data_IF_719295629480
#
_entry.id   IF_719295629480
#
_cell.length_a   1.000
_cell.length_b   1.000
_cell.length_c   1.000
_cell.angle_alpha   90.00
_cell.angle_beta   90.00
_cell.angle_gamma   90.00
#
_symmetry.space_group_name_H-M   'P 1'
#
loop_
_entity.id
_entity.type
_entity.pdbx_description
1 polymer ?
#
# COMPACT_ATOMS: atom_id res chain seq x y z
N UNK A 1 -5.06 76.74 57.56
CA UNK A 1 -6.16 76.26 56.09
C UNK A 1 -5.94 75.15 55.98
N UNK A 2 -7.20 73.83 55.47
CA UNK A 2 -7.18 72.55 55.06
C UNK A 2 -6.72 72.95 53.83
N UNK A 3 -5.54 71.75 53.65
CA UNK A 3 -4.54 71.49 52.15
C UNK A 3 -5.98 70.35 51.37
N UNK A 4 -6.37 70.67 50.02
CA UNK A 4 -7.12 70.34 49.07
C UNK A 4 -6.25 69.06 48.73
N UNK A 5 -7.52 68.21 48.99
CA UNK A 5 -7.05 66.43 48.40
C UNK A 5 -6.85 66.70 47.12
N UNK A 6 -6.03 66.64 46.50
CA UNK A 6 -6.36 65.62 45.22
C UNK A 6 -7.11 64.58 44.87
N UNK A 7 -7.90 64.71 44.27
CA UNK A 7 -9.18 63.62 43.49
C UNK A 7 -7.94 62.67 42.45
N UNK A 8 -7.69 61.28 42.87
CA UNK A 8 -7.27 60.24 41.96
C UNK A 8 -7.68 60.50 40.87
N UNK A 9 -7.32 60.78 39.67
CA UNK A 9 -7.79 60.63 38.35
C UNK A 9 -7.95 59.20 38.36
N UNK A 10 -8.85 58.12 38.17
CA UNK A 10 -8.74 56.76 37.50
C UNK A 10 -8.45 56.82 36.28
N UNK A 11 -7.75 57.11 35.35
CA UNK A 11 -7.28 56.52 34.36
C UNK A 11 -8.53 55.73 33.92
N UNK A 12 -9.15 56.35 33.06
CA UNK A 12 -9.83 55.19 32.50
C UNK A 12 -8.78 54.00 31.41
N UNK A 13 -9.24 52.71 32.44
CA UNK A 13 -8.63 51.85 31.79
C UNK A 13 -9.32 51.84 30.44
N UNK A 14 -8.60 51.85 28.84
CA UNK A 14 -9.10 51.45 27.84
C UNK A 14 -10.05 49.92 26.99
N UNK A 15 -11.00 51.04 27.32
CA UNK A 15 -12.32 49.69 27.05
C UNK A 15 -11.90 49.00 25.81
N UNK A 16 -12.19 47.72 26.30
CA UNK A 16 -11.95 47.02 24.92
C UNK A 16 -10.64 46.26 24.29
N UNK A 17 -9.62 45.42 25.03
CA UNK A 17 -9.50 44.45 23.74
C UNK A 17 -10.10 44.03 22.67
N UNK A 18 -9.97 44.75 21.74
CA UNK A 18 -10.75 44.15 20.21
C UNK A 18 -10.64 42.65 20.79
N UNK A 19 -11.93 42.26 20.97
CA UNK A 19 -11.61 40.47 20.54
C UNK A 19 -11.52 40.67 19.26
N UNK A 20 -10.53 40.42 18.24
CA UNK A 20 -10.31 40.47 16.96
C UNK A 20 -10.67 39.31 16.58
N UNK A 21 -11.79 39.17 15.75
CA UNK A 21 -12.43 37.55 15.07
C UNK A 21 -11.04 37.17 14.84
N UNK A 22 -11.04 35.92 14.22
CA UNK A 22 -10.26 34.75 13.89
C UNK A 22 -10.31 35.18 12.04
N UNK A 23 -11.21 35.57 11.67
CA UNK A 23 -11.35 36.17 10.45
C UNK A 23 -10.65 37.86 10.18
N UNK A 24 -10.81 38.48 11.27
CA UNK A 24 -10.15 39.72 10.74
C UNK A 24 -8.80 39.62 11.43
N UNK A 25 -8.31 38.96 11.88
CA UNK A 25 -6.43 38.98 11.93
C UNK A 25 -6.38 37.74 11.06
N UNK A 26 -7.04 37.05 10.09
CA UNK A 26 -6.69 36.57 9.12
C UNK A 26 -6.15 37.21 7.91
N UNK A 27 -7.51 38.23 7.21
CA UNK A 27 -7.53 38.97 7.08
C UNK A 27 -6.50 40.19 7.01
N UNK A 28 -6.31 40.73 7.98
CA UNK A 28 -5.33 41.71 8.11
C UNK A 28 -3.82 40.63 7.48
N UNK A 29 -3.37 39.72 8.33
CA UNK A 29 -2.38 38.83 8.04
C UNK A 29 -2.26 38.83 6.33
N UNK A 30 -3.21 38.36 5.85
CA UNK A 30 -3.29 38.42 4.22
C UNK A 30 -2.82 39.86 3.48
N UNK A 31 -3.40 40.87 3.79
CA UNK A 31 -3.54 42.05 3.30
C UNK A 31 -1.80 42.43 3.47
N UNK A 32 -1.10 42.04 4.59
CA UNK A 32 0.16 42.53 4.50
C UNK A 32 0.89 41.41 4.03
N UNK A 33 0.86 40.37 4.33
CA UNK A 33 1.60 39.53 4.13
C UNK A 33 0.92 38.66 2.26
N UNK A 34 0.25 39.10 1.42
CA UNK A 34 -0.23 38.73 0.26
C UNK A 34 0.76 37.79 -0.32
N UNK A 35 1.95 38.20 -0.82
CA UNK A 35 2.73 37.52 -1.62
C UNK A 35 3.18 36.30 -0.97
N UNK A 36 3.39 36.33 0.40
CA UNK A 36 3.99 35.18 1.31
C UNK A 36 2.56 34.25 1.11
N UNK A 37 1.41 35.13 1.52
CA UNK A 37 0.18 33.46 1.41
C UNK A 37 -0.54 33.46 -0.11
N UNK A 38 0.19 33.84 -0.85
CA UNK A 38 0.00 33.21 -2.44
C UNK A 38 0.67 32.16 -2.85
N UNK A 39 2.32 32.22 -2.10
CA UNK A 39 3.05 31.34 -2.39
C UNK A 39 2.56 30.15 -1.59
N UNK A 40 2.62 30.24 -0.35
CA UNK A 40 1.77 29.45 0.61
C UNK A 40 0.51 28.22 -0.17
N UNK A 41 -0.42 28.93 -0.39
CA UNK A 41 -1.89 28.44 -1.07
C UNK A 41 -1.33 28.08 -2.49
N UNK A 42 -0.17 28.56 -3.01
CA UNK A 42 0.08 27.60 -4.63
C UNK A 42 0.55 26.24 -3.89
N UNK A 43 2.10 26.62 -3.06
CA UNK A 43 2.34 25.39 -2.52
C UNK A 43 1.69 24.11 -2.00
N UNK A 44 0.60 24.28 -1.35
CA UNK A 44 -0.84 23.42 -1.07
C UNK A 44 -1.12 22.78 -2.39
N UNK A 45 -1.79 23.94 -3.38
CA UNK A 45 -2.47 23.21 -4.25
C UNK A 45 -1.26 22.27 -4.86
N UNK A 46 -0.37 22.50 -4.92
CA UNK A 46 1.06 22.08 -5.58
C UNK A 46 0.60 20.44 -5.15
N UNK A 47 0.65 20.63 -3.95
CA UNK A 47 0.96 19.27 -3.05
C UNK A 47 -0.25 18.54 -3.11
N UNK A 48 -1.54 18.60 -3.27
CA UNK A 48 -2.98 18.31 -3.85
C UNK A 48 -2.78 17.77 -4.63
N UNK A 49 -2.46 18.23 -5.40
CA UNK A 49 -2.24 18.62 -7.21
C UNK A 49 -1.23 17.14 -7.68
N UNK A 50 -0.15 16.83 -6.82
CA UNK A 50 0.29 15.47 -7.04
C UNK A 50 0.28 14.83 -6.52
N UNK A 51 -0.26 14.40 -5.27
CA UNK A 51 -1.07 13.74 -4.65
C UNK A 51 -2.05 13.31 -5.02
N UNK A 52 -3.09 14.14 -6.00
CA UNK A 52 -3.95 13.20 -6.51
C UNK A 52 -3.71 13.04 -7.75
N UNK A 53 -2.64 13.14 -8.29
CA UNK A 53 -1.97 12.51 -9.92
C UNK A 53 -1.46 11.35 -9.30
N UNK A 54 -0.87 10.92 -7.82
CA UNK A 54 -0.21 9.86 -7.63
C UNK A 54 -1.23 8.74 -7.35
N UNK A 55 -1.59 9.43 -6.60
CA UNK A 55 -3.12 8.62 -5.94
C UNK A 55 -4.12 8.08 -7.21
N UNK A 56 -4.26 8.48 -8.33
CA UNK A 56 -5.28 8.85 -9.76
C UNK A 56 -4.17 7.14 -10.88
N UNK A 57 -3.12 7.16 -10.38
CA UNK A 57 -2.00 6.46 -11.16
C UNK A 57 -2.31 5.25 -10.41
N UNK A 58 -1.90 5.03 -8.67
CA UNK A 58 -1.55 4.12 -8.01
C UNK A 58 -2.60 3.14 -8.58
N UNK A 59 -4.18 3.52 -8.06
CA UNK A 59 -5.48 3.11 -8.43
C UNK A 59 -5.68 2.77 -9.59
N UNK A 60 -5.20 3.29 -11.05
CA UNK A 60 -5.47 2.52 -11.97
C UNK A 60 -4.16 1.65 -12.86
N UNK A 61 -3.02 1.30 -11.80
CA UNK A 61 -2.19 0.56 -12.00
C UNK A 61 -2.87 -1.06 -11.04
N UNK A 62 -3.70 -0.87 -10.34
CA UNK A 62 -4.37 -1.20 -9.24
C UNK A 62 -5.32 -2.14 -9.64
N UNK A 63 -6.18 -1.80 -10.55
CA UNK A 63 -7.27 -2.18 -11.46
C UNK A 63 -6.82 -3.07 -12.26
N UNK A 64 -5.96 -2.99 -12.90
CA UNK A 64 -5.29 -3.76 -14.78
C UNK A 64 -4.66 -4.60 -13.45
N UNK A 65 -3.86 -4.70 -12.62
CA UNK A 65 -3.48 -5.81 -11.59
C UNK A 65 -4.52 -7.09 -11.46
N UNK A 66 -5.61 -6.90 -10.54
CA UNK A 66 -6.77 -7.23 -10.30
C UNK A 66 -7.53 -7.93 -11.42
N UNK A 67 -7.54 -7.35 -13.07
CA UNK A 67 -7.77 -7.49 -14.12
C UNK A 67 -7.12 -8.95 -14.41
N UNK A 68 -5.94 -8.50 -14.67
CA UNK A 68 -4.51 -9.80 -15.18
C UNK A 68 -4.57 -10.83 -14.21
N UNK A 69 -4.91 -10.78 -12.90
CA UNK A 69 -4.34 -11.42 -11.64
C UNK A 69 -5.84 -12.39 -11.97
N UNK A 70 -7.18 -11.68 -12.55
CA UNK A 70 -8.34 -12.87 -12.69
C UNK A 70 -8.39 -13.48 -13.66
N UNK A 71 -7.92 -12.92 -15.06
CA UNK A 71 -7.75 -13.54 -16.01
C UNK A 71 -6.86 -14.64 -16.28
N UNK A 72 -5.40 -14.13 -15.22
CA UNK A 72 -4.56 -15.57 -15.26
C UNK A 72 -5.51 -16.83 -14.60
N UNK A 73 -6.29 -16.51 -13.29
CA UNK A 73 -7.05 -17.53 -12.48
C UNK A 73 -7.97 -17.94 -13.16
N UNK A 74 -8.48 -17.50 -14.19
CA UNK A 74 -9.54 -18.29 -14.50
C UNK A 74 -8.51 -19.28 -16.00
N UNK A 75 -7.97 -19.16 -16.44
CA UNK A 75 -7.52 -19.48 -16.97
C UNK A 75 -6.84 -20.61 -16.33
N UNK A 76 -5.86 -20.13 -15.29
CA UNK A 76 -5.19 -21.56 -14.67
C UNK A 76 -6.62 -22.21 -13.99
N UNK A 77 -7.99 -22.08 -12.66
CA UNK A 77 -8.93 -22.58 -12.70
C UNK A 77 -9.74 -23.51 -13.84
N UNK A 78 -9.42 -23.22 -14.99
CA UNK A 78 -9.96 -24.23 -16.05
C UNK A 78 -11.41 -23.86 -15.95
N UNK A 79 -12.15 -22.79 -15.84
CA UNK A 79 -13.51 -22.50 -15.50
C UNK A 79 -14.53 -23.29 -16.41
N UNK A 80 -14.02 -24.04 -17.08
CA UNK A 80 -15.10 -24.90 -18.08
C UNK A 80 -14.62 -26.50 -17.88
N UNK A 81 -13.93 -26.96 -17.12
CA UNK A 81 -13.93 -28.52 -16.96
C UNK A 81 -12.98 -29.23 -17.62
N UNK A 82 -11.57 -28.58 -18.77
CA UNK A 82 -10.98 -29.12 -18.98
C UNK A 82 -9.95 -28.99 -18.18
N UNK A 83 -8.76 -29.74 -17.98
CA UNK A 83 -7.61 -29.95 -17.63
C UNK A 83 -6.62 -28.75 -17.92
N UNK A 84 -6.12 -27.66 -17.93
CA UNK A 84 -5.30 -26.51 -18.95
C UNK A 84 -4.38 -27.37 -19.25
N UNK A 85 -4.24 -27.28 -20.05
CA UNK A 85 -2.94 -27.81 -20.84
C UNK A 85 -1.59 -26.78 -21.00
N UNK A 86 -0.60 -27.17 -21.10
CA UNK A 86 0.93 -26.34 -20.42
C UNK A 86 0.96 -25.15 -21.02
N UNK A 87 -0.08 -24.87 -22.28
CA UNK A 87 0.03 -23.82 -23.36
C UNK A 87 -1.04 -22.76 -22.62
N UNK A 88 -2.28 -23.02 -21.50
CA UNK A 88 -2.96 -21.98 -20.98
C UNK A 88 -2.08 -21.75 -19.95
N UNK A 89 -1.04 -23.00 -19.20
CA UNK A 89 -0.65 -22.53 -17.87
C UNK A 89 0.33 -21.38 -18.51
N UNK A 90 1.17 -21.34 -19.47
CA UNK A 90 2.40 -20.39 -19.65
C UNK A 90 1.47 -19.21 -19.80
N UNK A 91 0.19 -19.57 -20.54
CA UNK A 91 -0.17 -18.08 -20.77
C UNK A 91 -1.07 -17.24 -19.84
N UNK A 92 -1.20 -18.16 -18.41
CA UNK A 92 -1.85 -18.22 -17.43
C UNK A 92 -0.45 -17.37 -16.75
N UNK A 93 0.37 -18.02 -16.30
CA UNK A 93 1.87 -17.32 -15.67
C UNK A 93 2.06 -16.21 -16.58
N UNK A 94 2.08 -15.81 -17.48
CA UNK A 94 2.46 -14.66 -17.96
C UNK A 94 1.96 -13.20 -17.58
N UNK A 95 0.26 -13.51 -17.52
CA UNK A 95 -0.67 -12.72 -16.59
C UNK A 95 -0.66 -12.58 -15.79
N UNK A 96 -0.06 -13.59 -14.64
CA UNK A 96 0.27 -13.46 -13.20
C UNK A 96 1.98 -12.41 -12.87
N UNK A 97 2.59 -12.61 -14.23
CA UNK A 97 3.84 -12.26 -13.87
C UNK A 97 3.58 -10.74 -14.38
N UNK A 98 2.75 -10.18 -15.39
CA UNK A 98 2.75 -8.94 -15.71
C UNK A 98 1.56 -8.06 -14.93
N UNK A 99 0.62 -9.18 -14.09
CA UNK A 99 0.12 -8.30 -12.79
C UNK A 99 1.11 -7.93 -11.90
N UNK A 100 1.88 -9.06 -11.32
CA UNK A 100 2.26 -8.46 -10.26
C UNK A 100 3.46 -7.39 -10.43
N UNK A 101 3.93 -7.11 -11.99
CA UNK A 101 4.99 -6.24 -12.52
C UNK A 101 4.41 -5.14 -11.59
N UNK A 102 3.00 -4.62 -11.91
CA UNK A 102 1.70 -3.74 -11.70
C UNK A 102 1.69 -3.44 -10.36
N UNK A 103 1.25 -4.52 -9.64
CA UNK A 103 1.26 -4.08 -8.60
C UNK A 103 1.24 -5.64 -8.09
N UNK A 104 2.62 -5.63 -6.88
CA UNK A 104 3.11 -6.66 -6.31
C UNK A 104 2.12 -7.04 -5.15
N UNK A 105 1.67 -8.18 -4.74
CA UNK A 105 0.78 -8.48 -3.72
C UNK A 105 1.16 -10.63 -3.49
N UNK A 106 0.85 -10.69 -1.92
CA UNK A 106 1.26 -12.21 -2.18
C UNK A 106 0.64 -12.64 -2.57
N UNK A 107 -0.64 -12.81 -3.08
CA UNK A 107 -1.59 -13.58 -3.69
C UNK A 107 -1.36 -13.87 -4.98
N UNK A 108 -0.94 -12.58 -6.07
CA UNK A 108 -0.20 -13.22 -7.48
C UNK A 108 0.74 -13.70 -7.18
N UNK A 109 1.84 -13.72 -6.37
CA UNK A 109 3.48 -14.45 -6.09
C UNK A 109 2.96 -15.71 -6.29
N UNK A 110 2.09 -15.95 -4.82
CA UNK A 110 1.90 -17.25 -4.90
C UNK A 110 0.88 -17.90 -6.31
N UNK A 111 0.16 -17.60 -6.69
CA UNK A 111 -0.59 -17.97 -8.64
C UNK A 111 0.84 -18.34 -9.35
N UNK A 112 1.54 -17.18 -9.07
CA UNK A 112 2.70 -17.62 -10.35
C UNK A 112 3.68 -18.75 -9.76
N UNK A 113 3.79 -19.24 -8.74
CA UNK A 113 4.56 -20.12 -8.06
C UNK A 113 3.44 -21.78 -8.31
N UNK A 114 2.59 -21.75 -8.42
CA UNK A 114 1.52 -22.83 -8.26
C UNK A 114 1.37 -22.92 -9.98
N UNK A 115 1.08 -21.83 -10.80
CA UNK A 115 1.51 -21.96 -11.97
C UNK A 115 2.62 -23.21 -12.82
N UNK A 116 3.96 -22.33 -12.29
CA UNK A 116 5.31 -22.69 -12.63
C UNK A 116 5.23 -24.52 -12.23
N UNK A 117 4.98 -25.01 -10.85
CA UNK A 117 4.66 -26.02 -10.38
C UNK A 117 4.21 -27.21 -10.84
N UNK A 118 2.81 -26.62 -11.79
CA UNK A 118 1.90 -27.39 -12.59
C UNK A 118 2.67 -27.17 -13.96
N UNK A 119 3.51 -26.52 -14.23
CA UNK A 119 4.16 -26.38 -15.37
C UNK A 119 5.49 -27.42 -15.44
N UNK A 120 5.46 -27.79 -14.28
CA UNK A 120 7.34 -28.60 -13.65
C UNK A 120 8.23 -28.08 -13.55
N UNK A 121 8.06 -26.65 -13.46
CA UNK A 121 9.48 -25.67 -13.06
C UNK A 121 9.45 -25.53 -11.74
N UNK A 122 9.75 -27.06 -10.85
CA UNK A 122 9.95 -26.88 -9.65
C UNK A 122 11.06 -25.86 -9.01
N UNK A 123 11.86 -25.44 -9.72
CA UNK A 123 12.81 -24.45 -9.34
C UNK A 123 12.77 -23.42 -9.35
N UNK A 124 11.94 -22.80 -10.30
CA UNK A 124 10.94 -21.82 -10.06
C UNK A 124 10.33 -21.18 -9.33
N UNK A 125 9.25 -22.51 -8.89
CA UNK A 125 8.08 -22.49 -7.84
C UNK A 125 9.03 -22.08 -6.38
N UNK A 126 9.97 -22.63 -6.31
CA UNK A 126 10.65 -22.71 -4.91
C UNK A 126 11.31 -21.57 -5.17
N UNK A 127 11.50 -20.85 -6.02
CA UNK A 127 12.21 -19.65 -5.75
C UNK A 127 11.54 -18.00 -5.51
N UNK A 128 9.96 -18.16 -6.29
CA UNK A 128 8.78 -17.30 -6.22
C UNK A 128 8.39 -17.44 -4.91
N UNK A 129 8.54 -18.64 -4.60
CA UNK A 129 7.40 -19.24 -3.08
C UNK A 129 8.81 -18.55 -1.39
N UNK A 130 9.70 -18.77 -1.99
CA UNK A 130 10.81 -18.26 -0.77
C UNK A 130 10.81 -16.50 -1.16
N UNK A 131 10.76 -15.96 -2.08
CA UNK A 131 10.50 -14.40 -2.42
C UNK A 131 8.85 -13.93 -1.68
N UNK A 132 8.09 -15.20 -1.72
CA UNK A 132 6.40 -14.77 -1.21
C UNK A 132 6.96 -14.67 0.81
N UNK A 133 7.23 -15.81 1.07
CA UNK A 133 7.93 -15.70 2.11
C UNK A 133 8.98 -14.38 2.90
N UNK A 134 9.44 -14.20 2.01
CA UNK A 134 10.42 -12.97 2.58
C UNK A 134 9.79 -11.34 2.39
N UNK A 135 8.86 -11.62 1.62
CA UNK A 135 8.49 -10.59 1.11
C UNK A 135 7.51 -9.86 2.20
N UNK A 136 6.07 -11.26 2.23
CA UNK A 136 4.94 -11.05 2.60
C UNK A 136 4.67 -11.72 4.22
N UNK A 137 5.82 -11.35 4.39
CA UNK A 137 5.86 -11.95 6.00
C UNK A 137 4.44 -11.94 7.05
N UNK A 138 3.61 -10.54 6.93
CA UNK A 138 2.40 -10.03 7.64
C UNK A 138 1.69 -10.75 6.77
N UNK A 139 1.29 -11.27 5.54
CA UNK A 139 -0.03 -11.81 4.81
C UNK A 139 -0.43 -12.99 6.11
N UNK A 140 -0.97 -13.05 6.42
CA UNK A 140 -1.25 -14.40 7.29
C UNK A 140 -2.58 -15.24 6.30
N UNK A 141 -2.91 -14.82 5.68
CA UNK A 141 -3.42 -15.92 4.72
C UNK A 141 -3.36 -16.43 3.72
N UNK A 142 -2.21 -15.98 2.94
CA UNK A 142 -1.12 -16.66 1.88
C UNK A 142 -0.16 -17.24 2.64
N UNK A 143 0.63 -16.83 3.43
CA UNK A 143 2.04 -17.28 3.83
C UNK A 143 2.04 -18.67 4.41
N UNK A 144 0.53 -19.20 5.11
CA UNK A 144 0.89 -20.61 5.37
C UNK A 144 0.84 -21.52 4.03
N UNK A 145 -0.56 -21.17 3.06
CA UNK A 145 -0.46 -21.78 1.51
C UNK A 145 1.12 -21.92 1.19
N UNK A 146 1.82 -20.83 0.84
CA UNK A 146 2.78 -20.56 0.52
C UNK A 146 4.15 -21.63 1.26
N UNK A 147 4.48 -21.70 2.60
CA UNK A 147 5.02 -22.71 3.50
C UNK A 147 4.81 -24.43 3.25
N UNK A 148 3.29 -24.40 3.38
CA UNK A 148 3.07 -25.52 2.83
C UNK A 148 3.25 -26.53 1.40
N UNK A 149 2.90 -25.19 0.40
CA UNK A 149 3.11 -25.21 -1.03
C UNK A 149 4.86 -25.73 -1.29
N UNK A 150 5.95 -24.94 -0.60
CA UNK A 150 6.79 -25.30 -0.52
C UNK A 150 7.50 -26.65 0.30
N UNK A 151 7.17 -26.88 1.29
CA UNK A 151 7.06 -28.07 1.57
C UNK A 151 6.53 -28.98 0.87
N UNK A 152 4.78 -29.14 0.17
CA UNK A 152 5.25 -30.52 -0.73
C UNK A 152 6.05 -30.73 -2.01
N UNK A 153 6.74 -29.39 -2.76
CA UNK A 153 7.70 -29.30 -3.38
C UNK A 153 9.04 -30.37 -3.12
N UNK A 154 9.39 -29.59 -2.13
CA UNK A 154 10.46 -30.17 -1.00
C UNK A 154 10.27 -31.85 -1.38
N UNK A 155 9.14 -32.61 -0.57
CA UNK A 155 8.81 -33.59 -0.39
C UNK A 155 8.75 -34.32 -1.66
N UNK A 156 8.60 -33.82 -2.70
CA UNK A 156 8.21 -34.33 -4.55
C UNK A 156 9.91 -34.34 -4.66
N UNK A 157 10.67 -33.82 -4.05
CA UNK A 157 12.44 -33.56 -5.09
C UNK A 157 13.05 -34.79 -3.93
N UNK A 158 12.53 -35.48 -3.06
CA UNK A 158 12.55 -36.09 -1.60
C UNK A 158 14.00 -35.54 -0.64
N UNK A 159 13.68 -33.99 -0.54
CA UNK A 159 14.12 -33.28 0.41
C UNK A 159 13.56 -33.01 1.40
N UNK A 160 13.57 -34.69 2.36
CA UNK A 160 12.52 -34.53 3.85
C UNK A 160 13.02 -33.65 4.52
N UNK A 161 14.81 -33.53 4.99
CA UNK A 161 14.81 -32.64 5.79
C UNK A 161 14.13 -30.82 5.98
N UNK A 162 14.46 -30.83 4.84
CA UNK A 162 14.43 -29.35 4.28
C UNK A 162 12.89 -28.89 4.39
N UNK A 163 11.88 -30.24 3.79
CA UNK A 163 10.38 -29.70 4.00
C UNK A 163 10.05 -29.74 5.50
N UNK A 164 10.68 -30.70 6.60
CA UNK A 164 10.02 -30.67 7.94
C UNK A 164 10.75 -29.17 8.62
N UNK A 165 12.06 -28.78 8.19
CA UNK A 165 12.21 -27.32 8.56
C UNK A 165 11.04 -26.13 7.93
N UNK A 166 10.88 -26.09 6.79
CA UNK A 166 9.49 -25.22 6.04
C UNK A 166 8.34 -25.49 7.34
N UNK A 167 8.14 -26.37 7.19
CA UNK A 167 6.60 -26.45 8.15
C UNK A 167 7.22 -25.97 9.31
N UNK A 168 8.14 -26.72 10.15
CA UNK A 168 8.73 -26.17 11.49
C UNK A 168 8.35 -24.11 11.48
N UNK A 169 8.72 -23.71 10.44
CA UNK A 169 9.26 -22.38 10.68
C UNK A 169 7.84 -21.97 10.40
N UNK A 170 6.77 -22.47 10.02
CA UNK A 170 5.31 -21.85 9.74
C UNK A 170 4.96 -21.56 11.03
N UNK A 171 5.00 -22.30 11.70
CA UNK A 171 4.48 -22.59 13.69
C UNK A 171 5.20 -21.82 14.64
N UNK A 172 6.63 -21.09 14.23
CA UNK A 172 7.90 -20.92 15.27
C UNK A 172 7.91 -19.02 14.30
N UNK A 173 6.92 -18.78 13.72
CA UNK A 173 7.33 -17.24 13.00
C UNK A 173 6.24 -16.40 13.92
#
# INVERSE_FOLDING_TARGET
MPKPIKKRVTKKVDAEKEVRTIYEIALNYYRENKRFVHLLVFAVVIVFLLSFITFSYIRSKSEKAHELTYEGYKIYSGLYGKKADNKALEDALKRFKEAYEKESSAETLYYIALTEYKLGKLSDALKDLDSLISKFKKDEEILPLAYLKKATILLKQDKKDEALKTLDALFNE
#
